data_IF_746662335669
#
_entry.id   IF_746662335669
#
_cell.length_a   1.000
_cell.length_b   1.000
_cell.length_c   1.000
_cell.angle_alpha   90.00
_cell.angle_beta   90.00
_cell.angle_gamma   90.00
#
_symmetry.space_group_name_H-M   'P 1'
#
loop_
_entity.id
_entity.type
_entity.pdbx_description
1 polymer ?
#
# COMPACT_ATOMS: atom_id res chain seq x y z
N UNK A 1 19.60 -4.13 -14.33
CA UNK A 1 19.96 -2.37 -14.53
C UNK A 1 19.12 -2.12 -15.43
N UNK A 2 19.21 -1.86 -16.82
CA UNK A 2 18.85 -1.52 -17.49
C UNK A 2 17.13 -1.14 -17.50
N UNK A 3 15.93 -2.17 -17.71
CA UNK A 3 14.97 -1.56 -17.53
C UNK A 3 14.66 -1.02 -15.99
N UNK A 4 15.38 -1.01 -14.97
CA UNK A 4 15.06 -0.03 -13.70
C UNK A 4 15.50 1.04 -14.75
N UNK A 5 16.88 1.64 -14.74
CA UNK A 5 17.10 2.86 -15.36
C UNK A 5 16.44 3.63 -16.32
N UNK A 6 15.42 2.80 -17.49
CA UNK A 6 14.70 3.55 -18.32
C UNK A 6 13.35 3.93 -17.53
N UNK A 7 13.02 2.69 -16.69
CA UNK A 7 11.63 3.50 -15.35
C UNK A 7 12.12 4.99 -14.83
N UNK A 8 13.44 5.00 -14.33
CA UNK A 8 14.05 6.15 -13.72
C UNK A 8 13.66 7.02 -14.29
N UNK A 9 14.09 7.01 -15.63
CA UNK A 9 14.01 8.09 -17.08
C UNK A 9 12.71 8.42 -17.43
N UNK A 10 11.70 7.36 -17.45
CA UNK A 10 10.49 7.56 -17.70
C UNK A 10 9.76 8.49 -16.16
N UNK A 11 9.58 8.22 -14.91
CA UNK A 11 9.27 8.55 -14.23
C UNK A 11 10.29 10.39 -14.13
N UNK A 12 11.88 10.04 -14.30
CA UNK A 12 12.18 11.56 -13.71
C UNK A 12 11.29 12.53 -14.67
N UNK A 13 10.96 12.42 -15.87
CA UNK A 13 10.54 13.09 -16.98
C UNK A 13 8.56 13.51 -16.72
N UNK A 14 7.91 12.69 -15.51
CA UNK A 14 6.47 12.95 -15.42
C UNK A 14 6.50 12.25 -16.01
N UNK A 15 6.50 11.11 -16.94
CA UNK A 15 5.39 10.55 -17.38
C UNK A 15 5.29 8.91 -16.75
N UNK A 16 4.29 9.25 -16.17
CA UNK A 16 3.65 8.73 -15.23
C UNK A 16 3.19 7.46 -16.26
N UNK A 17 3.21 5.90 -15.95
CA UNK A 17 3.08 5.13 -16.45
C UNK A 17 0.97 5.06 -16.79
N UNK A 18 0.81 4.85 -17.16
CA UNK A 18 -0.59 4.67 -17.52
C UNK A 18 -1.20 3.30 -16.68
N UNK A 19 -1.25 3.30 -15.30
CA UNK A 19 -2.21 2.33 -15.49
C UNK A 19 -3.74 1.78 -16.08
N UNK A 20 -3.64 1.49 -17.32
CA UNK A 20 -4.66 0.96 -18.20
C UNK A 20 -5.31 0.15 -17.18
N UNK A 21 -6.65 0.11 -16.78
CA UNK A 21 -7.82 -0.38 -16.61
C UNK A 21 -7.74 -0.44 -14.39
N UNK A 22 -8.78 -1.27 -13.89
CA UNK A 22 -8.83 -1.71 -12.32
C UNK A 22 -8.05 -2.49 -12.79
N UNK A 23 -7.05 -2.79 -11.14
CA UNK A 23 -6.26 -3.44 -10.57
C UNK A 23 -7.22 -4.52 -10.07
N UNK A 24 -7.15 -5.21 -9.97
CA UNK A 24 -7.78 -6.31 -8.68
C UNK A 24 -6.76 -7.61 -8.25
N UNK A 25 -6.85 -7.07 -6.86
CA UNK A 25 -6.62 -8.24 -5.90
C UNK A 25 -6.86 -9.10 -4.79
N UNK A 26 -6.95 -10.29 -4.53
CA UNK A 26 -7.59 -11.26 -3.87
C UNK A 26 -6.82 -10.52 -2.48
N UNK A 27 -7.68 -10.88 -1.00
CA UNK A 27 -6.72 -10.13 -0.46
C UNK A 27 -6.12 -11.68 0.45
N UNK A 28 -6.71 -12.89 -0.09
CA UNK A 28 -6.40 -14.55 0.60
C UNK A 28 -5.00 -14.67 -0.35
N UNK A 29 -4.08 -14.21 -1.40
CA UNK A 29 -2.77 -13.70 -2.17
C UNK A 29 -2.28 -13.08 -1.58
N UNK A 30 -2.34 -12.04 -0.70
CA UNK A 30 -1.97 -10.79 0.05
C UNK A 30 -1.61 -11.75 1.02
N UNK A 31 -0.21 -12.41 1.48
CA UNK A 31 0.54 -13.01 2.39
C UNK A 31 0.24 -12.00 4.00
N UNK A 32 -0.36 -12.40 4.55
CA UNK A 32 -0.95 -12.07 5.96
C UNK A 32 -0.39 -10.77 6.74
N UNK A 33 -0.18 -10.16 5.87
CA UNK A 33 0.35 -8.78 6.45
C UNK A 33 -0.86 -7.54 5.75
N UNK A 34 -0.30 -6.59 6.82
CA UNK A 34 -1.53 -5.29 6.50
C UNK A 34 -0.99 -4.65 5.46
N UNK A 35 -2.16 -4.59 4.54
CA UNK A 35 -2.20 -3.31 3.21
C UNK A 35 -2.68 -2.11 3.62
N UNK A 36 -1.35 -1.12 2.77
CA UNK A 36 -1.83 0.14 3.26
C UNK A 36 -1.79 1.02 1.92
N UNK A 37 -2.63 1.90 1.55
CA UNK A 37 -2.82 3.02 0.82
C UNK A 37 -2.05 4.12 1.26
N UNK A 38 -1.20 4.64 0.24
CA UNK A 38 -0.53 5.92 0.28
C UNK A 38 -1.20 6.75 0.11
N UNK A 39 -0.97 7.83 0.20
CA UNK A 39 -1.74 9.31 0.13
C UNK A 39 -1.06 10.04 -1.40
N UNK A 40 -2.21 9.96 -2.55
CA UNK A 40 -1.50 10.59 -3.34
C UNK A 40 -1.20 11.82 -3.55
N UNK A 41 -1.80 13.25 -2.56
CA UNK A 41 -0.92 14.50 -2.55
C UNK A 41 0.28 14.47 -1.91
N UNK A 42 0.87 13.17 -0.92
CA UNK A 42 2.16 13.14 -0.28
C UNK A 42 2.77 13.17 -1.63
N UNK A 43 2.58 11.97 -2.72
CA UNK A 43 3.14 11.50 -3.27
C UNK A 43 3.68 12.63 -4.67
N UNK A 44 3.04 13.56 -5.22
CA UNK A 44 3.14 14.28 -5.98
C UNK A 44 4.33 15.66 -5.30
N UNK A 45 4.13 15.35 -4.04
CA UNK A 45 4.53 16.65 -3.62
C UNK A 45 6.13 15.85 -2.90
N UNK A 46 6.26 14.66 -2.59
CA UNK A 46 7.56 14.00 -2.70
C UNK A 46 8.39 14.32 -4.19
N UNK A 47 7.07 13.73 -5.19
CA UNK A 47 8.02 13.91 -6.44
C UNK A 47 8.39 15.00 -6.56
N UNK A 48 7.88 16.29 -6.90
CA UNK A 48 8.67 17.52 -6.66
C UNK A 48 9.21 17.83 -6.01
N UNK A 49 9.97 17.55 -4.44
CA UNK A 49 10.60 17.90 -3.42
C UNK A 49 11.72 17.09 -4.15
N UNK A 50 11.92 15.54 -4.44
CA UNK A 50 12.92 14.65 -5.17
C UNK A 50 13.78 15.41 -6.03
N UNK A 51 13.02 15.25 -7.17
CA UNK A 51 12.96 16.46 -8.70
C UNK A 51 14.17 17.65 -8.32
N UNK A 52 13.79 18.31 -7.35
CA UNK A 52 14.25 19.83 -7.58
C UNK A 52 15.44 19.25 -6.44
N UNK A 53 15.38 18.67 -5.82
CA UNK A 53 16.55 18.54 -4.78
C UNK A 53 17.40 17.49 -5.77
N UNK A 54 17.16 16.97 -6.12
CA UNK A 54 18.48 16.28 -7.52
C UNK A 54 18.63 16.92 -8.41
N UNK A 55 18.40 17.10 -8.95
CA UNK A 55 18.52 18.66 -10.13
C UNK A 55 19.61 19.89 -9.74
N UNK A 56 19.31 20.24 -8.02
CA UNK A 56 19.97 21.45 -7.62
C UNK A 56 21.49 20.83 -7.49
N UNK A 57 21.95 18.93 -7.33
CA UNK A 57 22.81 17.99 -6.90
C UNK A 57 23.13 17.87 -8.10
N UNK A 58 23.08 17.62 -9.42
CA UNK A 58 23.87 16.91 -10.75
C UNK A 58 24.41 18.16 -11.42
N UNK A 59 24.42 19.31 -11.04
CA UNK A 59 25.65 20.22 -11.85
C UNK A 59 26.69 20.17 -10.58
N UNK A 60 26.63 19.85 -9.76
CA UNK A 60 27.83 19.87 -8.90
C UNK A 60 28.29 18.42 -8.78
N UNK A 61 27.65 17.07 -9.17
CA UNK A 61 28.39 16.05 -9.29
C UNK A 61 28.93 16.03 -10.78
N UNK A 62 28.10 16.30 -11.86
CA UNK A 62 28.28 16.21 -12.97
C UNK A 62 28.96 17.67 -13.78
N UNK A 63 29.75 18.10 -13.53
CA UNK A 63 29.97 19.30 -13.89
C UNK A 63 30.43 18.99 -15.55
N UNK A 64 30.02 19.94 -16.69
CA UNK A 64 30.16 19.78 -17.98
C UNK A 64 31.88 19.68 -18.09
N UNK A 65 32.78 20.51 -17.89
CA UNK A 65 34.24 20.60 -17.81
C UNK A 65 34.64 19.86 -16.71
N UNK A 66 35.10 18.56 -16.89
CA UNK A 66 36.07 17.81 -16.10
C UNK A 66 37.47 18.54 -15.15
N UNK A 67 37.12 18.71 -13.93
CA UNK A 67 38.02 19.38 -13.12
C UNK A 67 39.50 18.89 -12.94
N UNK A 68 39.32 17.81 -13.50
CA UNK A 68 40.54 16.84 -13.18
C UNK A 68 42.01 17.78 -14.07
N UNK A 69 42.99 17.93 -13.37
CA UNK A 69 44.13 18.28 -14.22
C UNK A 69 45.18 16.72 -13.06
N UNK A 70 45.64 16.37 -14.21
CA UNK A 70 46.57 15.40 -13.77
C UNK A 70 48.05 15.52 -12.74
N UNK A 71 47.11 14.78 -11.88
CA UNK A 71 48.26 14.94 -10.35
C UNK A 71 47.77 15.36 -9.22
N UNK A 72 46.22 16.21 -9.49
CA UNK A 72 45.21 16.23 -8.43
C UNK A 72 44.51 14.99 -7.56
N UNK A 73 44.35 15.19 -6.59
CA UNK A 73 43.47 14.08 -5.49
C UNK A 73 42.22 14.01 -5.74
N UNK A 74 41.31 13.14 -5.84
CA UNK A 74 39.97 12.90 -6.55
C UNK A 74 39.22 14.03 -5.87
N UNK A 75 37.97 14.50 -6.16
CA UNK A 75 37.52 15.37 -5.05
C UNK A 75 36.11 14.91 -4.83
N UNK A 76 35.92 15.59 -3.52
CA UNK A 76 34.93 14.69 -2.87
C UNK A 76 33.68 14.56 -3.66
N UNK A 77 33.35 15.06 -4.42
CA UNK A 77 32.30 14.62 -5.41
C UNK A 77 32.59 13.66 -6.17
N UNK A 78 33.61 13.10 -6.73
CA UNK A 78 33.88 12.14 -7.87
C UNK A 78 33.99 11.02 -6.77
N UNK A 79 34.71 11.49 -5.41
CA UNK A 79 34.23 10.13 -4.20
C UNK A 79 33.23 9.45 -4.18
N UNK A 80 32.12 10.29 -4.01
CA UNK A 80 30.73 10.11 -3.96
C UNK A 80 29.88 9.72 -4.91
N UNK A 81 30.69 10.25 -6.06
CA UNK A 81 30.11 9.54 -6.97
C UNK A 81 30.64 7.87 -7.72
N UNK A 82 32.00 7.95 -7.24
CA UNK A 82 32.35 6.26 -6.99
C UNK A 82 31.74 5.58 -6.17
N UNK A 83 31.58 6.20 -4.99
CA UNK A 83 30.72 5.19 -3.70
C UNK A 83 29.22 4.34 -4.40
N UNK A 84 28.75 5.61 -5.10
CA UNK A 84 27.24 5.19 -5.52
C UNK A 84 27.56 4.00 -6.67
N UNK A 85 28.33 4.49 -7.68
CA UNK A 85 28.80 3.45 -8.95
C UNK A 85 28.94 2.05 -8.66
N UNK A 86 30.03 2.05 -7.53
CA UNK A 86 30.73 0.78 -6.96
C UNK A 86 29.95 -0.13 -5.54
N UNK A 87 29.36 0.99 -4.82
CA UNK A 87 29.18 -0.01 -3.92
C UNK A 87 27.40 0.23 -3.31
N UNK A 88 26.70 1.01 -3.74
CA UNK A 88 25.29 1.50 -3.40
C UNK A 88 24.51 0.56 -5.06
N UNK A 89 23.59 -0.54 -4.16
CA UNK A 89 22.99 -1.16 -4.52
C UNK A 89 21.74 -0.79 -5.02
N UNK A 90 20.86 -0.71 -6.21
CA UNK A 90 19.62 -0.58 -6.59
C UNK A 90 19.23 -1.88 -6.53
N UNK A 91 18.49 -2.05 -5.07
CA UNK A 91 17.77 -2.83 -4.54
C UNK A 91 15.99 -2.68 -4.96
N UNK A 92 15.86 -1.92 -5.77
CA UNK A 92 14.51 -1.87 -6.73
C UNK A 92 14.78 -2.20 -8.04
N UNK A 93 16.08 -2.75 -8.61
CA UNK A 93 16.63 -3.84 -10.04
C UNK A 93 16.06 -5.11 -9.39
N UNK A 94 15.86 -5.29 -8.13
CA UNK A 94 16.61 -6.67 -7.53
C UNK A 94 14.96 -6.89 -6.60
N UNK A 95 14.30 -6.90 -6.43
CA UNK A 95 13.12 -6.76 -6.00
C UNK A 95 11.65 -6.71 -6.51
N UNK A 96 11.92 -6.49 -7.51
CA UNK A 96 10.38 -6.52 -8.58
C UNK A 96 9.98 -7.45 -8.65
N UNK A 97 10.30 -8.58 -8.84
CA UNK A 97 9.82 -9.89 -8.86
C UNK A 97 9.26 -10.64 -7.78
N UNK A 98 9.30 -10.21 -6.57
CA UNK A 98 9.45 -11.40 -5.68
C UNK A 98 8.28 -11.51 -4.79
N UNK A 99 7.38 -10.95 -4.89
CA UNK A 99 6.31 -11.15 -4.26
C UNK A 99 4.69 -11.38 -5.11
N UNK A 100 4.52 -10.71 -6.01
CA UNK A 100 3.13 -10.54 -6.83
C UNK A 100 3.62 -11.03 -7.90
N UNK A 101 4.74 -11.91 -8.18
CA UNK A 101 5.54 -12.14 -9.89
C UNK A 101 4.70 -11.40 -10.90
N UNK A 102 4.53 -9.96 -10.16
CA UNK A 102 4.17 -8.85 -11.77
C UNK A 102 5.01 -7.77 -10.51
N UNK A 103 5.25 -6.77 -11.56
CA UNK A 103 5.81 -5.22 -10.81
C UNK A 103 4.52 -4.76 -10.43
N UNK A 104 5.01 -4.28 -9.01
CA UNK A 104 4.63 -3.47 -8.16
C UNK A 104 3.79 -2.23 -9.15
N UNK A 105 2.65 -1.86 -8.83
CA UNK A 105 1.52 -1.34 -10.11
C UNK A 105 2.33 0.30 -9.75
N UNK A 106 2.48 0.78 -8.76
CA UNK A 106 2.29 2.32 -8.74
C UNK A 106 3.64 2.23 -7.84
N UNK A 107 4.89 1.60 -7.45
CA UNK A 107 6.21 1.36 -7.22
C UNK A 107 6.58 2.20 -7.71
N UNK A 108 7.88 3.34 -7.81
CA UNK A 108 8.60 4.30 -8.71
C UNK A 108 9.84 4.83 -7.59
N UNK A 109 10.76 5.01 -8.43
CA UNK A 109 12.04 6.01 -7.75
C UNK A 109 11.63 7.55 -6.81
N UNK A 110 10.62 7.77 -7.19
CA UNK A 110 10.23 9.15 -6.82
C UNK A 110 9.24 9.42 -5.47
N UNK A 111 9.87 8.27 -4.50
CA UNK A 111 8.91 8.65 -3.21
C UNK A 111 9.45 8.02 -2.36
N UNK A 112 9.61 8.81 -0.94
CA UNK A 112 10.70 8.59 0.46
C UNK A 112 10.11 7.22 0.81
N UNK A 113 11.12 6.73 1.33
CA UNK A 113 10.85 5.39 2.57
C UNK A 113 9.85 5.52 3.35
N UNK A 114 8.59 5.00 3.91
CA UNK A 114 7.91 4.73 4.68
C UNK A 114 8.65 4.16 5.86
N UNK A 115 8.79 5.28 6.93
CA UNK A 115 9.53 4.49 8.33
C UNK A 115 8.40 4.62 9.36
N UNK A 116 8.35 3.91 10.08
CA UNK A 116 7.77 3.34 11.29
C UNK A 116 8.46 3.47 12.64
N UNK A 117 7.68 4.25 13.47
CA UNK A 117 8.48 4.68 14.97
C UNK A 117 7.48 4.34 15.69
N UNK A 118 6.97 3.26 16.66
CA UNK A 118 6.33 3.05 17.54
C UNK A 118 5.00 2.71 16.34
N UNK A 119 3.82 3.32 16.84
CA UNK A 119 2.62 3.30 16.14
C UNK A 119 2.30 4.24 15.12
N UNK A 120 3.38 5.87 15.09
CA UNK A 120 3.42 6.32 14.32
C UNK A 120 4.15 6.10 13.05
N UNK A 121 4.33 6.69 11.99
CA UNK A 121 4.79 6.79 10.24
C UNK A 121 5.14 8.52 9.83
N UNK A 122 6.06 8.45 9.21
CA UNK A 122 6.83 9.33 8.47
C UNK A 122 5.59 10.40 7.27
N UNK A 123 4.68 9.31 7.13
CA UNK A 123 3.59 9.24 5.99
C UNK A 123 2.55 9.26 6.39
N UNK A 124 1.37 9.71 5.91
CA UNK A 124 -0.01 9.46 6.17
C UNK A 124 -0.34 8.11 5.44
N UNK A 125 -0.64 7.32 5.97
CA UNK A 125 -1.10 5.76 5.79
C UNK A 125 -2.79 5.83 5.81
N UNK A 126 -3.58 5.28 5.11
CA UNK A 126 -4.53 4.02 4.94
C UNK A 126 -4.02 2.80 5.31
N UNK A 127 -5.23 2.42 6.17
CA UNK A 127 -5.00 1.01 6.21
C UNK A 127 -6.53 0.32 5.76
N UNK A 128 -6.13 -0.53 4.57
CA UNK A 128 -7.08 -1.64 3.77
C UNK A 128 -7.18 -2.99 4.16
N UNK A 129 -6.44 -3.61 4.45
CA UNK A 129 -6.78 -5.38 5.05
C UNK A 129 -5.84 -5.15 6.39
N UNK A 130 -5.81 -6.01 6.85
CA UNK A 130 -5.97 -6.68 8.37
C UNK A 130 -5.80 -8.10 8.87
N UNK A 131 -4.87 -9.01 9.11
CA UNK A 131 -5.04 -10.21 9.70
C UNK A 131 -6.31 -11.00 8.68
N UNK A 132 -5.78 -10.85 7.22
CA UNK A 132 -6.52 -11.54 6.50
C UNK A 132 -7.71 -10.94 6.11
N UNK A 133 -7.95 -9.76 6.56
CA UNK A 133 -9.44 -9.14 6.78
C UNK A 133 -9.59 -7.56 5.93
N UNK A 134 -10.87 -7.47 5.82
CA UNK A 134 -11.07 -6.12 5.10
C UNK A 134 -11.27 -4.88 6.55
N UNK A 135 -10.92 -3.98 6.38
CA UNK A 135 -11.21 -3.07 7.24
C UNK A 135 -12.13 -2.27 7.59
N UNK A 136 -12.72 -1.99 8.54
CA UNK A 136 -13.59 -1.08 8.15
C UNK A 136 -15.63 -2.51 7.74
N UNK A 137 -15.01 -3.32 7.61
CA UNK A 137 -16.10 -4.59 7.33
C UNK A 137 -17.14 -4.47 8.49
N UNK A 138 -18.14 -4.80 8.65
CA UNK A 138 -19.03 -5.30 9.67
C UNK A 138 -19.26 -6.58 10.34
N UNK A 139 -17.98 -7.57 9.43
CA UNK A 139 -18.10 -8.86 9.76
C UNK A 139 -16.91 -9.28 9.28
N UNK A 140 -16.16 -10.32 10.11
CA UNK A 140 -15.07 -10.49 8.92
C UNK A 140 -15.77 -11.27 7.94
N UNK A 141 -14.94 -11.05 6.88
CA UNK A 141 -15.29 -11.83 5.11
C UNK A 141 -14.38 -13.23 5.01
N UNK A 142 -13.03 -13.15 5.57
CA UNK A 142 -11.96 -13.83 5.57
C UNK A 142 -11.26 -13.76 3.99
N UNK A 143 -12.19 -13.42 2.94
CA UNK A 143 -11.60 -13.20 1.81
C UNK A 143 -12.06 -11.92 0.84
N UNK A 144 -11.54 -11.11 -0.18
CA UNK A 144 -12.37 -9.67 -0.37
C UNK A 144 -11.81 -9.73 -2.12
N UNK A 145 -12.00 -9.46 -3.26
CA UNK A 145 -11.10 -8.42 -4.08
C UNK A 145 -11.53 -7.17 -3.93
N UNK A 146 -10.38 -6.72 -4.43
CA UNK A 146 -9.88 -5.49 -4.12
C UNK A 146 -9.46 -4.74 -5.39
N UNK A 147 -10.74 -3.39 -5.22
CA UNK A 147 -10.71 -3.03 -6.88
C UNK A 147 -9.90 -1.78 -6.97
N UNK A 148 -8.55 -1.31 -7.56
CA UNK A 148 -8.19 0.03 -7.80
C UNK A 148 -8.73 0.57 -8.78
N UNK A 149 -9.33 2.42 -9.14
CA UNK A 149 -9.63 2.91 -9.60
C UNK A 149 -8.71 4.08 -9.49
N UNK A 150 -8.00 4.52 -10.75
CA UNK A 150 -7.38 5.74 -10.65
C UNK A 150 -8.40 6.97 -11.14
N UNK A 151 -9.12 8.03 -10.57
CA UNK A 151 -9.74 8.81 -10.88
C UNK A 151 -8.52 10.18 -11.14
N UNK A 152 -9.08 11.16 -11.99
CA UNK A 152 -8.02 12.72 -12.04
C UNK A 152 -9.50 13.26 -11.55
N UNK A 153 -8.88 13.69 -10.48
CA UNK A 153 -9.50 15.03 -9.78
C UNK A 153 -8.78 16.08 -10.58
N UNK A 154 -9.63 16.88 -11.15
CA UNK A 154 -9.67 17.94 -11.88
C UNK A 154 -9.67 19.18 -10.81
N UNK A 155 -8.58 19.94 -10.52
CA UNK A 155 -8.88 21.27 -9.36
C UNK A 155 -8.81 22.65 -9.89
N UNK A 156 -10.34 22.51 -10.31
CA UNK A 156 -10.87 23.93 -11.13
C UNK A 156 -9.74 25.31 -10.81
N UNK A 157 -9.02 25.10 -9.61
CA UNK A 157 -8.72 26.27 -9.00
C UNK A 157 -7.00 26.25 -8.46
N UNK A 158 -6.05 26.05 -9.28
CA UNK A 158 -5.19 25.73 -9.39
C UNK A 158 -4.16 27.41 -10.91
N UNK A 159 -3.76 28.21 -10.04
CA UNK A 159 -3.44 29.22 -10.96
C UNK A 159 -2.09 28.60 -11.83
N UNK A 160 -1.81 29.75 -12.97
CA UNK A 160 -1.44 29.10 -14.11
C UNK A 160 -0.19 28.61 -14.03
N UNK A 161 0.71 28.06 -13.09
CA UNK A 161 2.25 27.52 -12.97
C UNK A 161 2.31 26.60 -13.11
N UNK A 162 1.56 25.34 -12.41
CA UNK A 162 2.01 23.87 -12.00
C UNK A 162 0.48 23.06 -12.07
N UNK A 163 0.52 22.45 -12.91
CA UNK A 163 -0.93 21.86 -13.82
C UNK A 163 -0.49 20.21 -12.81
N UNK A 164 -0.49 20.18 -11.33
CA UNK A 164 -0.59 18.97 -10.49
C UNK A 164 -2.14 18.73 -10.75
N UNK A 165 -1.83 17.29 -11.78
CA UNK A 165 -3.06 16.18 -12.41
C UNK A 165 -2.41 15.50 -11.10
N UNK A 166 -3.22 15.85 -9.64
CA UNK A 166 -3.94 15.48 -8.20
C UNK A 166 -4.67 13.85 -9.08
N UNK A 167 -4.59 12.71 -8.70
CA UNK A 167 -4.73 11.67 -9.23
C UNK A 167 -5.07 11.03 -8.07
N UNK A 168 -6.35 10.77 -7.72
CA UNK A 168 -6.41 9.62 -6.98
C UNK A 168 -7.17 8.35 -6.89
N UNK A 169 -6.32 7.59 -5.92
CA UNK A 169 -6.91 6.16 -5.76
C UNK A 169 -7.81 6.13 -5.52
N UNK A 170 -8.69 5.12 -6.18
CA UNK A 170 -10.13 4.60 -4.98
C UNK A 170 -10.42 3.22 -5.07
N UNK A 171 -10.69 2.60 -3.64
CA UNK A 171 -10.70 0.95 -3.52
C UNK A 171 -12.16 0.59 -3.61
N UNK A 172 -12.36 0.14 -4.13
CA UNK A 172 -13.56 -0.59 -3.67
C UNK A 172 -13.49 -1.96 -3.28
N UNK A 173 -14.36 -2.77 -2.79
CA UNK A 173 -14.18 -3.96 -1.75
C UNK A 173 -15.40 -4.84 -2.13
N UNK A 174 -15.16 -6.15 -2.89
CA UNK A 174 -16.21 -6.90 -3.08
C UNK A 174 -15.84 -8.05 -2.47
N UNK A 175 -17.17 -8.77 -2.37
CA UNK A 175 -16.58 -10.37 -1.86
C UNK A 175 -16.17 -11.06 -2.95
N UNK A 176 -15.55 -12.10 -2.34
CA UNK A 176 -14.73 -13.04 -4.08
C UNK A 176 -15.59 -13.66 -4.21
N UNK A 177 -16.57 -14.21 -3.91
CA UNK A 177 -17.51 -15.07 -4.65
C UNK A 177 -18.80 -14.73 -5.07
N UNK A 178 -19.35 -13.92 -4.83
CA UNK A 178 -20.34 -13.12 -4.97
C UNK A 178 -20.07 -12.04 -6.14
N UNK A 179 -18.82 -11.17 -5.93
CA UNK A 179 -18.29 -9.86 -6.47
C UNK A 179 -19.47 -8.43 -5.33
N UNK A 180 -20.05 -8.85 -5.28
CA UNK A 180 -21.25 -7.77 -4.19
C UNK A 180 -20.06 -6.90 -3.38
N UNK A 181 -20.44 -5.54 -2.96
CA UNK A 181 -19.86 -4.68 -2.37
C UNK A 181 -20.09 -5.56 -0.55
N UNK A 182 -18.70 -5.27 -0.39
CA UNK A 182 -18.56 -6.18 1.59
C UNK A 182 -19.73 -4.64 1.93
N UNK A 183 -20.35 -5.00 2.75
CA UNK A 183 -20.94 -4.25 3.67
C UNK A 183 -20.24 -3.47 4.57
N UNK A 184 -19.79 -2.24 5.07
CA UNK A 184 -19.12 -1.77 6.28
C UNK A 184 -19.82 -1.05 6.98
N UNK A 185 -19.09 -1.27 8.44
CA UNK A 185 -19.53 -0.08 9.36
C UNK A 185 -19.80 1.04 8.93
N UNK A 186 -20.95 1.91 9.78
CA UNK A 186 -21.06 3.33 9.42
C UNK A 186 -19.90 4.54 9.88
N UNK A 187 -18.93 4.03 10.79
CA UNK A 187 -17.85 4.53 10.83
C UNK A 187 -16.73 4.10 9.99
N UNK A 188 -16.61 3.45 9.47
CA UNK A 188 -15.41 2.91 8.35
C UNK A 188 -14.83 3.79 7.89
N UNK A 189 -15.36 5.07 7.14
CA UNK A 189 -14.47 5.81 6.54
C UNK A 189 -13.15 6.53 7.91
N UNK A 190 -14.10 6.99 8.79
CA UNK A 190 -13.04 7.33 9.93
C UNK A 190 -12.02 6.35 9.90
N UNK A 191 -12.27 4.64 10.16
CA UNK A 191 -11.03 3.84 10.28
C UNK A 191 -9.89 3.89 9.62
N UNK A 192 -10.59 4.06 7.90
CA UNK A 192 -9.83 4.29 6.29
C UNK A 192 -9.19 5.84 6.44
N UNK A 193 -9.57 6.50 7.52
CA UNK A 193 -8.66 7.84 7.26
C UNK A 193 -7.48 8.05 7.02
N UNK A 194 -6.79 8.60 6.31
CA UNK A 194 -5.40 8.89 5.89
C UNK A 194 -4.97 9.43 7.39
N UNK A 195 -3.62 8.40 8.10
CA UNK A 195 -3.00 9.31 9.42
C UNK A 195 -1.53 8.71 9.83
N UNK A 196 -1.28 9.52 10.27
CA UNK A 196 0.47 9.38 10.83
C UNK A 196 0.44 8.34 11.98
N UNK A 197 -1.25 7.73 12.99
CA UNK A 197 -0.97 7.24 13.81
C UNK A 197 -1.63 5.81 13.26
N UNK A 198 -0.97 4.64 11.99
CA UNK A 198 -1.97 3.57 11.54
C UNK A 198 -1.26 2.43 12.62
N UNK A 199 -0.37 2.76 12.94
CA UNK A 199 -0.25 1.52 13.76
C UNK A 199 -1.24 1.08 15.09
N UNK A 200 -2.03 2.75 16.01
CA UNK A 200 -3.04 2.23 16.50
C UNK A 200 -4.04 1.80 15.92
N UNK A 201 -4.48 2.19 14.57
CA UNK A 201 -5.59 1.87 13.99
C UNK A 201 -5.81 0.10 13.31
N UNK A 202 -4.45 -0.25 13.24
CA UNK A 202 -3.68 -1.54 13.10
C UNK A 202 -4.53 -2.31 13.90
N UNK A 203 -4.05 -2.08 15.61
CA UNK A 203 -3.94 -2.54 16.48
C UNK A 203 -5.57 -3.08 17.22
N UNK A 204 -6.79 -1.65 16.95
CA UNK A 204 -7.59 -1.48 17.43
C UNK A 204 -8.27 -2.39 16.38
N UNK A 205 -8.01 -2.64 14.78
CA UNK A 205 -8.79 -3.44 13.87
C UNK A 205 -8.84 -4.98 14.34
N UNK A 206 -6.92 -5.09 14.39
CA UNK A 206 -7.22 -6.64 15.00
C UNK A 206 -7.71 -7.33 15.90
N UNK A 207 -7.92 -6.32 17.22
CA UNK A 207 -8.70 -6.67 18.45
C UNK A 207 -10.45 -6.61 17.53
N UNK A 208 -11.06 -5.33 17.25
CA UNK A 208 -12.36 -5.96 16.76
C UNK A 208 -12.16 -7.03 15.70
N UNK A 209 -11.77 -7.35 15.09
CA UNK A 209 -11.56 -8.76 14.28
C UNK A 209 -11.79 -9.83 14.67
N UNK A 210 -10.78 -10.18 15.81
CA UNK A 210 -10.65 -11.06 16.63
C UNK A 210 -12.00 -11.29 17.56
N UNK A 211 -12.36 -10.29 18.46
CA UNK A 211 -13.63 -10.58 18.97
C UNK A 211 -14.71 -10.60 18.18
N UNK A 212 -15.27 -10.12 17.09
CA UNK A 212 -16.24 -10.63 15.99
C UNK A 212 -15.95 -12.15 15.50
N UNK A 213 -14.51 -12.74 15.43
CA UNK A 213 -14.35 -13.61 14.91
C UNK A 213 -14.57 -14.71 16.16
N UNK A 214 -14.56 -14.46 17.43
CA UNK A 214 -14.51 -15.46 18.78
C UNK A 214 -16.51 -14.94 18.97
N UNK A 215 -17.40 -14.03 18.42
CA UNK A 215 -18.44 -13.93 18.80
C UNK A 215 -19.31 -15.10 18.08
N UNK A 216 -18.91 -14.73 16.55
CA UNK A 216 -19.38 -15.79 15.50
C UNK A 216 -19.37 -17.40 16.39
N UNK A 217 -18.03 -17.37 16.48
CA UNK A 217 -17.89 -19.22 16.87
C UNK A 217 -18.69 -19.36 18.30
N UNK A 218 -19.22 -18.79 18.72
CA UNK A 218 -19.90 -18.81 19.76
C UNK A 218 -21.54 -18.91 19.31
N UNK A 219 -21.79 -18.11 19.02
CA UNK A 219 -23.12 -17.95 17.88
C UNK A 219 -23.29 -19.42 17.28
N UNK A 220 -22.34 -19.62 16.43
CA UNK A 220 -22.36 -20.81 16.12
C UNK A 220 -22.47 -22.36 16.49
N UNK A 221 -21.37 -22.27 17.87
CA UNK A 221 -21.32 -23.18 18.71
C UNK A 221 -22.64 -23.59 19.75
N UNK A 222 -23.67 -22.59 19.58
CA UNK A 222 -24.61 -22.55 20.47
C UNK A 222 -25.65 -22.98 19.76
N UNK A 223 -26.04 -22.57 18.55
CA UNK A 223 -26.45 -22.99 17.57
C UNK A 223 -26.70 -24.45 17.11
N UNK A 224 -25.39 -25.23 17.03
CA UNK A 224 -25.49 -26.12 16.61
C UNK A 224 -25.75 -27.29 18.27
N UNK A 225 -25.31 -26.78 19.17
CA UNK A 225 -26.03 -27.31 20.63
C UNK A 225 -27.56 -27.34 20.69
N UNK A 226 -27.76 -26.22 20.32
CA UNK A 226 -29.63 -26.07 20.50
C UNK A 226 -30.40 -26.93 19.21
N UNK A 227 -29.85 -27.09 17.88
CA UNK A 227 -30.07 -28.04 16.91
C UNK A 227 -29.72 -29.62 17.59
N UNK A 228 -28.85 -29.98 18.08
CA UNK A 228 -28.37 -31.05 18.79
C UNK A 228 -29.82 -31.54 20.07
N UNK A 229 -30.23 -30.96 20.62
CA UNK A 229 -31.14 -30.99 21.72
C UNK A 229 -32.41 -31.00 20.50
N UNK A 230 -32.80 -30.70 19.31
CA UNK A 230 -34.15 -31.25 18.90
C UNK A 230 -34.60 -32.57 18.49
N UNK A 231 -32.95 -32.93 18.17
CA UNK A 231 -33.22 -34.60 17.86
C UNK A 231 -33.14 -35.48 18.85
N UNK A 232 -32.67 -35.49 19.79
CA UNK A 232 -32.82 -36.60 20.73
C UNK A 232 -34.74 -37.66 20.92
N UNK A 233 -34.41 -38.35 20.35
CA UNK A 233 -35.39 -39.55 20.34
C UNK A 233 -35.75 -39.79 22.18
N UNK A 234 -37.22 -39.86 22.47
CA UNK A 234 -37.21 -40.24 23.98
C UNK A 234 -36.21 -41.47 24.27
N UNK A 235 -35.85 -41.36 25.14
CA UNK A 235 -35.47 -42.96 25.61
C UNK A 235 -36.44 -43.70 26.44
N UNK A 236 -36.24 -44.65 25.10
CA UNK A 236 -36.92 -46.34 25.51
C UNK A 236 -37.13 -46.55 26.58
N UNK A 237 -38.08 -46.69 27.74
CA UNK A 237 -38.17 -47.33 28.81
C UNK A 237 -37.95 -48.73 28.71
N UNK A 238 -37.47 -49.12 29.87
CA UNK A 238 -37.04 -50.73 29.55
C UNK A 238 -38.54 -51.53 30.04
N UNK A 239 -39.46 -52.27 28.52
CA UNK A 239 -40.11 -53.45 28.54
C UNK A 239 -38.93 -54.81 29.24
N UNK A 240 -39.72 -54.72 30.29
CA UNK A 240 -39.91 -56.09 30.98
C UNK A 240 -41.58 -56.92 31.01
#
# INVERSE_FOLDING_TARGET
MREAAAEFRSDYRGERREISGAKQFAVEDLLGNALYLLNSEDEDREYQQMKAAGEALVDRLFPAVPTRKTGQPESPESLLVALYDNQVHDSRAWFMYSTLDTREPEGGYFRYRVIYFGTVCNKTLSLLTVSYDVVGAASPVGSALLIFKRKKVSNMMADAINKTHATQLEVSVHDLSTQELIPMLPDAEQTKAFTHNVGEVTRQQRQFIEERRMQIAKEKLKARLDGMTLELPPRGGPEQ
#
